data_IF_425516000438
#
_entry.id   IF_425516000438
#
_cell.length_a   1.000
_cell.length_b   1.000
_cell.length_c   1.000
_cell.angle_alpha   90.00
_cell.angle_beta   90.00
_cell.angle_gamma   90.00
#
_symmetry.space_group_name_H-M   'P 1'
#
loop_
_entity.id
_entity.type
_entity.pdbx_description
1 polymer ?
#
# COMPACT_ATOMS: atom_id res chain seq x y z
N UNK A 1 -17.59 29.27 -12.48
CA UNK A 1 -17.95 28.16 -12.01
C UNK A 1 -17.01 27.60 -10.90
N UNK A 2 -18.41 27.66 -9.60
CA UNK A 2 -17.34 27.68 -8.26
C UNK A 2 -17.10 26.65 -8.30
N UNK A 3 -15.71 26.66 -7.00
CA UNK A 3 -15.19 25.55 -6.66
C UNK A 3 -15.72 24.55 -5.75
N UNK A 4 -17.28 24.60 -5.37
CA UNK A 4 -17.98 23.22 -4.89
C UNK A 4 -18.84 22.75 -5.45
N UNK A 5 -19.18 23.24 -6.92
CA UNK A 5 -19.91 22.30 -7.70
C UNK A 5 -19.72 20.56 -7.87
N UNK A 6 -18.96 20.27 -7.40
CA UNK A 6 -17.95 18.96 -7.49
C UNK A 6 -18.51 18.41 -6.52
N UNK A 7 -19.28 19.28 -5.07
CA UNK A 7 -19.38 18.19 -4.29
C UNK A 7 -20.91 17.87 -4.11
N UNK A 8 -21.88 18.39 -5.43
CA UNK A 8 -23.16 18.13 -5.79
C UNK A 8 -23.38 16.07 -5.90
N UNK A 9 -24.45 15.89 -5.31
CA UNK A 9 -24.95 14.53 -5.56
C UNK A 9 -25.74 14.53 -7.38
N UNK A 10 -26.04 16.18 -7.54
CA UNK A 10 -27.00 15.81 -8.88
C UNK A 10 -25.81 16.73 -9.68
N UNK A 11 -25.49 15.60 -10.91
CA UNK A 11 -24.96 16.08 -12.32
C UNK A 11 -26.01 16.19 -13.03
N UNK A 12 -25.81 17.39 -14.27
CA UNK A 12 -26.95 17.56 -14.81
C UNK A 12 -27.46 16.47 -15.52
N UNK A 13 -28.73 15.81 -15.58
CA UNK A 13 -29.85 15.28 -16.25
C UNK A 13 -29.93 15.03 -17.68
N UNK A 14 -28.80 14.72 -18.30
CA UNK A 14 -28.73 14.31 -19.43
C UNK A 14 -27.18 13.90 -19.39
N UNK A 15 -26.77 13.03 -19.28
CA UNK A 15 -25.09 12.10 -19.68
C UNK A 15 -25.29 11.68 -20.89
N UNK A 16 -24.79 12.46 -21.80
CA UNK A 16 -23.71 11.09 -22.79
C UNK A 16 -23.27 10.24 -21.72
N UNK A 17 -23.71 8.74 -22.54
CA UNK A 17 -23.51 7.78 -21.77
C UNK A 17 -22.02 7.69 -21.22
N UNK A 18 -21.64 8.12 -20.02
CA UNK A 18 -20.80 8.67 -19.78
C UNK A 18 -19.18 7.07 -19.98
N UNK A 19 -18.79 7.08 -20.99
CA UNK A 19 -18.18 5.32 -21.52
C UNK A 19 -17.11 5.13 -20.36
N UNK A 20 -17.45 4.02 -19.98
CA UNK A 20 -17.02 3.44 -18.94
C UNK A 20 -15.47 3.43 -18.80
N UNK A 21 -14.54 3.28 -18.44
CA UNK A 21 -13.14 2.92 -18.98
C UNK A 21 -12.84 1.31 -19.65
N UNK A 22 -11.92 1.46 -20.67
CA UNK A 22 -11.73 0.36 -22.10
C UNK A 22 -10.91 -0.86 -20.50
N UNK A 23 -9.90 -0.12 -20.09
CA UNK A 23 -9.14 -0.98 -19.20
C UNK A 23 -8.54 -0.59 -17.68
N UNK A 24 -7.87 -1.14 -16.62
CA UNK A 24 -7.70 -0.88 -16.05
C UNK A 24 -6.31 0.45 -15.69
N UNK A 25 -6.06 0.97 -16.35
CA UNK A 25 -4.77 1.86 -16.76
C UNK A 25 -5.31 2.99 -16.64
N UNK A 26 -6.58 2.77 -17.76
CA UNK A 26 -7.62 4.03 -18.34
C UNK A 26 -8.44 4.60 -16.68
N UNK A 27 -9.03 3.35 -16.28
CA UNK A 27 -9.47 3.39 -15.23
C UNK A 27 -8.81 4.05 -13.96
N UNK A 28 -7.52 3.65 -13.97
CA UNK A 28 -6.41 4.57 -12.74
C UNK A 28 -6.74 6.56 -13.44
N UNK A 29 -6.70 6.55 -14.76
CA UNK A 29 -6.50 7.83 -14.89
C UNK A 29 -7.66 8.47 -14.62
N UNK A 30 -8.71 8.02 -15.29
CA UNK A 30 -10.60 8.77 -14.87
C UNK A 30 -11.00 8.69 -13.34
N UNK A 31 -9.99 7.78 -12.16
CA UNK A 31 -10.45 7.96 -11.57
C UNK A 31 -9.91 9.40 -10.44
N UNK A 32 -8.57 9.50 -11.37
CA UNK A 32 -7.99 10.27 -10.63
C UNK A 32 -8.24 11.77 -11.16
N UNK A 33 -8.89 12.00 -12.51
CA UNK A 33 -9.57 13.29 -12.88
C UNK A 33 -10.59 13.57 -12.48
N UNK A 34 -11.32 12.31 -12.21
CA UNK A 34 -12.75 12.79 -12.07
C UNK A 34 -13.12 12.48 -10.31
N UNK A 35 -12.24 12.09 -9.72
CA UNK A 35 -12.72 11.99 -8.23
C UNK A 35 -11.04 12.17 -7.20
N UNK A 36 -10.46 13.62 -7.88
CA UNK A 36 -9.18 13.57 -7.28
C UNK A 36 -9.52 14.32 -5.70
N UNK A 37 -10.01 15.10 -5.37
CA UNK A 37 -10.29 15.71 -3.94
C UNK A 37 -11.24 14.33 -2.93
N UNK A 38 -11.71 13.90 -3.60
CA UNK A 38 -11.94 12.23 -3.05
C UNK A 38 -10.61 11.49 -2.88
N UNK A 39 -9.66 11.04 -3.44
CA UNK A 39 -8.98 10.56 -3.21
C UNK A 39 -7.60 11.14 -2.09
N UNK A 40 -7.84 12.40 -1.87
CA UNK A 40 -7.01 13.64 -0.97
C UNK A 40 -7.82 13.21 0.20
N UNK A 41 -9.11 13.00 -0.04
CA UNK A 41 -9.77 13.12 1.39
C UNK A 41 -9.22 11.39 1.63
N UNK A 42 -9.97 11.11 0.77
CA UNK A 42 -8.99 9.14 1.37
C UNK A 42 -7.96 9.18 1.91
N UNK A 43 -6.59 9.63 0.81
CA UNK A 43 -5.32 9.63 1.74
C UNK A 43 -5.00 10.53 2.95
N UNK A 44 -5.43 11.53 3.06
CA UNK A 44 -5.54 11.98 4.83
C UNK A 44 -6.62 11.33 5.91
N UNK A 45 -7.54 10.62 5.27
CA UNK A 45 -8.14 10.49 6.07
C UNK A 45 -7.52 8.58 6.64
N UNK A 46 -6.72 8.12 6.24
CA UNK A 46 -6.01 6.97 5.94
C UNK A 46 -4.86 7.43 7.01
N UNK A 47 -3.81 8.44 6.43
CA UNK A 47 -3.11 8.95 7.20
C UNK A 47 -2.51 8.90 8.48
N UNK A 48 -4.48 9.59 9.21
CA UNK A 48 -4.75 9.61 10.76
C UNK A 48 -4.15 8.17 11.27
N UNK A 49 -3.97 6.83 10.69
CA UNK A 49 -3.72 6.05 11.02
C UNK A 49 -2.42 5.48 11.35
N UNK A 50 -1.65 6.02 10.14
CA UNK A 50 0.07 6.35 9.94
C UNK A 50 0.85 7.53 10.93
N UNK A 51 0.07 8.34 11.36
CA UNK A 51 0.40 9.20 12.33
C UNK A 51 1.60 8.33 13.47
N UNK A 52 0.86 7.63 14.31
CA UNK A 52 2.15 7.28 15.50
C UNK A 52 3.14 6.37 14.70
N UNK A 53 3.06 6.23 13.27
CA UNK A 53 4.07 5.42 13.17
C UNK A 53 5.13 6.64 12.62
N UNK A 54 4.87 7.53 11.65
CA UNK A 54 5.46 8.72 11.44
C UNK A 54 5.95 8.88 12.87
N UNK A 55 5.24 9.64 13.45
CA UNK A 55 5.87 10.20 14.72
C UNK A 55 6.63 9.22 15.42
N UNK A 56 6.31 8.18 15.55
CA UNK A 56 7.95 7.49 16.19
C UNK A 56 9.10 7.02 15.75
N UNK A 57 8.89 6.51 14.27
CA UNK A 57 9.63 7.14 13.11
C UNK A 57 10.61 8.25 13.67
N UNK A 58 10.08 9.09 13.45
CA UNK A 58 10.77 10.93 13.72
C UNK A 58 11.25 11.08 14.96
N UNK A 59 10.77 10.81 15.66
CA UNK A 59 11.07 10.72 17.03
C UNK A 59 12.05 10.13 17.87
N UNK A 60 11.96 8.75 17.38
CA UNK A 60 13.25 8.02 17.62
C UNK A 60 14.74 7.72 17.04
N UNK A 61 14.12 8.22 15.32
CA UNK A 61 15.56 8.73 14.24
C UNK A 61 16.20 9.89 15.11
N UNK A 62 15.47 11.02 15.46
CA UNK A 62 16.11 12.10 16.30
C UNK A 62 17.01 11.25 17.70
N UNK A 63 16.47 10.93 18.39
CA UNK A 63 16.58 10.38 19.65
C UNK A 63 18.24 8.99 19.14
N UNK A 64 18.19 8.53 17.86
CA UNK A 64 19.26 8.04 17.79
C UNK A 64 20.61 8.95 17.07
N UNK A 65 20.37 9.79 16.75
CA UNK A 65 20.73 11.18 16.57
C UNK A 65 21.55 11.81 16.81
N UNK A 66 20.59 12.04 18.46
CA UNK A 66 21.83 12.51 19.68
C UNK A 66 23.00 11.79 19.92
N UNK A 67 23.73 12.68 19.40
CA UNK A 67 25.29 12.02 19.48
C UNK A 67 25.87 12.16 21.27
N UNK A 68 26.34 10.64 21.80
CA UNK A 68 27.47 10.42 22.42
C UNK A 68 28.81 10.42 22.20
N UNK A 69 29.11 10.50 21.51
CA UNK A 69 30.36 10.58 20.54
C UNK A 69 31.98 11.04 21.68
N UNK A 70 31.60 11.86 22.55
CA UNK A 70 32.55 11.85 23.02
C UNK A 70 33.36 10.67 24.24
N UNK A 71 32.17 9.61 24.45
CA UNK A 71 32.49 8.70 25.78
C UNK A 71 32.85 7.07 24.33
N UNK A 72 32.63 7.45 23.79
CA UNK A 72 32.48 6.24 22.78
C UNK A 72 33.60 5.81 21.47
N UNK A 73 33.87 4.46 21.80
CA UNK A 73 34.41 3.97 20.36
C UNK A 73 33.74 3.60 19.75
N UNK A 74 34.79 3.39 18.64
CA UNK A 74 33.31 3.33 16.83
C UNK A 74 32.60 2.29 17.00
N UNK A 75 33.10 1.16 17.28
CA UNK A 75 32.60 0.19 17.52
C UNK A 75 31.48 -0.17 18.96
N UNK A 76 31.43 0.70 19.51
CA UNK A 76 30.47 0.44 20.60
C UNK A 76 29.26 1.41 19.85
N UNK A 77 29.53 3.12 19.24
CA UNK A 77 28.92 3.73 18.73
C UNK A 77 27.95 2.76 17.50
N UNK A 78 28.46 1.81 16.73
CA UNK A 78 28.03 0.70 15.73
C UNK A 78 27.06 0.31 16.47
N UNK A 79 27.70 -0.60 17.25
CA UNK A 79 26.58 -1.63 18.34
C UNK A 79 25.67 -1.10 18.78
N UNK A 80 25.27 0.30 19.57
CA UNK A 80 24.59 1.44 19.75
C UNK A 80 23.40 1.37 18.50
N UNK A 81 24.04 1.55 17.50
CA UNK A 81 23.05 1.83 16.59
C UNK A 81 22.39 0.77 15.86
N UNK A 82 22.79 -0.43 16.17
CA UNK A 82 22.19 -1.79 15.89
C UNK A 82 20.82 -2.13 16.87
N UNK A 83 21.68 -1.99 18.18
CA UNK A 83 20.60 -2.24 19.67
C UNK A 83 19.18 -1.59 19.06
N UNK A 84 19.42 0.05 19.26
CA UNK A 84 18.39 1.03 18.64
C UNK A 84 18.06 0.68 17.62
N UNK A 85 18.51 0.68 16.75
CA UNK A 85 17.46 0.17 15.22
C UNK A 85 16.75 -0.86 15.34
N UNK A 86 17.17 -1.77 15.70
CA UNK A 86 16.40 -3.47 16.22
C UNK A 86 15.30 -3.08 17.48
N UNK A 87 15.65 -2.34 18.77
CA UNK A 87 14.92 -2.10 19.49
C UNK A 87 13.67 -0.80 19.05
N UNK A 88 13.95 -0.22 18.03
CA UNK A 88 13.15 0.81 17.42
C UNK A 88 12.07 0.16 16.58
N UNK A 89 12.05 -0.69 15.59
CA UNK A 89 11.53 -1.68 14.76
C UNK A 89 10.47 -2.47 15.31
N UNK A 90 11.36 -2.82 16.94
CA UNK A 90 9.62 -4.08 17.42
C UNK A 90 8.61 -2.79 17.35
N UNK A 91 8.85 -1.62 18.06
CA UNK A 91 7.40 -0.90 18.40
C UNK A 91 7.52 -0.40 16.93
N UNK A 92 7.78 -0.37 15.93
CA UNK A 92 7.31 -0.04 14.51
C UNK A 92 5.95 -1.19 14.50
N UNK A 93 6.42 -2.27 14.75
CA UNK A 93 5.53 -3.39 14.11
C UNK A 93 4.04 -3.71 14.67
N UNK A 94 3.83 -3.28 15.96
CA UNK A 94 2.36 -2.97 16.25
C UNK A 94 1.42 -1.51 15.68
N UNK A 95 2.52 -1.19 15.33
CA UNK A 95 2.09 0.53 15.09
C UNK A 95 1.82 0.48 13.48
N UNK A 96 2.08 -0.65 12.80
CA UNK A 96 1.99 -1.04 11.53
C UNK A 96 1.08 -1.83 11.07
N UNK A 97 0.48 -2.46 12.67
CA UNK A 97 -0.62 -3.21 12.39
C UNK A 97 -2.07 -1.95 12.39
N UNK A 98 -2.01 -0.88 12.85
CA UNK A 98 -2.96 0.47 12.99
C UNK A 98 -2.50 1.03 11.56
N UNK A 99 -1.92 1.44 10.92
CA UNK A 99 -1.82 1.67 9.84
C UNK A 99 -2.12 0.80 8.49
N UNK A 100 -2.05 -0.45 8.50
CA UNK A 100 -2.80 -1.14 7.63
C UNK A 100 -4.43 -1.61 8.23
N UNK A 101 -4.66 -1.14 9.46
CA UNK A 101 -6.08 -0.87 9.66
C UNK A 101 -6.58 0.10 8.92
N UNK A 102 -5.67 1.25 9.13
CA UNK A 102 -6.23 2.50 8.26
C UNK A 102 -6.74 1.83 6.64
N UNK A 103 -5.78 1.26 6.13
CA UNK A 103 -5.73 0.52 4.68
C UNK A 103 -6.51 -0.24 4.24
N UNK A 104 -7.11 -1.07 5.30
CA UNK A 104 -8.52 -1.58 5.14
C UNK A 104 -9.19 -0.98 4.72
N UNK A 105 -9.56 0.74 5.16
CA UNK A 105 -11.06 1.92 4.67
C UNK A 105 -10.40 2.11 3.44
N UNK A 106 -8.97 2.38 3.19
CA UNK A 106 -8.64 2.67 1.88
C UNK A 106 -9.00 2.34 1.11
N UNK A 107 -8.52 0.63 0.89
CA UNK A 107 -8.76 -0.15 -0.26
C UNK A 107 -10.15 -0.54 -0.71
N UNK A 108 -10.91 -0.57 0.94
CA UNK A 108 -12.80 -0.81 0.16
C UNK A 108 -13.19 0.80 -0.58
N UNK A 109 -12.54 1.85 -0.30
CA UNK A 109 -12.89 2.90 -0.98
C UNK A 109 -12.45 2.44 -2.09
N UNK A 110 -11.21 2.26 -2.75
CA UNK A 110 -10.32 2.12 -3.61
C UNK A 110 -11.09 1.06 -4.51
N UNK A 111 -11.57 0.32 -3.98
CA UNK A 111 -12.36 -1.04 -4.41
C UNK A 111 -13.89 -0.36 -5.49
N UNK A 112 -14.28 0.50 -4.49
CA UNK A 112 -15.66 0.91 -5.44
C UNK A 112 -15.43 2.28 -6.59
N UNK A 113 -14.29 2.53 -6.16
CA UNK A 113 -13.80 4.09 -7.14
C UNK A 113 -13.47 2.84 -8.61
N UNK A 114 -12.94 1.97 -8.23
CA UNK A 114 -12.68 1.08 -9.80
C UNK A 114 -13.50 0.32 -10.55
N UNK A 115 -14.29 -0.20 -9.25
CA UNK A 115 -15.54 -0.49 -9.99
C UNK A 115 -17.06 0.63 -10.93
N UNK A 116 -16.60 1.89 -10.97
CA UNK A 116 -17.09 3.05 -11.01
C UNK A 116 -18.73 3.17 -10.10
N UNK A 117 -18.81 2.84 -8.64
CA UNK A 117 -20.02 2.88 -8.18
C UNK A 117 -20.25 4.32 -8.33
N UNK A 118 -21.78 4.91 -8.44
CA UNK A 118 -21.76 6.14 -8.81
C UNK A 118 -22.02 7.10 -7.27
N UNK A 119 -22.55 6.86 -5.99
CA UNK A 119 -22.16 6.77 -4.88
C UNK A 119 -21.27 6.36 -3.71
N UNK A 120 -19.91 6.77 -3.99
CA UNK A 120 -19.05 6.50 -3.18
C UNK A 120 -18.96 7.82 -2.15
N UNK A 121 -19.05 7.40 -0.48
CA UNK A 121 -19.48 8.30 0.27
C UNK A 121 -18.04 7.77 1.38
N UNK A 122 -16.96 8.75 0.91
CA UNK A 122 -15.60 8.55 1.30
C UNK A 122 -15.96 8.14 3.31
N UNK A 123 -16.44 9.06 4.57
CA UNK A 123 -16.82 8.60 5.39
C UNK A 123 -17.18 7.23 6.04
N UNK A 124 -18.24 6.96 5.12
CA UNK A 124 -19.26 5.95 5.28
C UNK A 124 -18.60 4.90 4.65
N UNK A 125 -18.31 4.78 3.46
CA UNK A 125 -17.67 3.84 2.98
C UNK A 125 -16.56 3.39 3.48
N UNK A 126 -15.06 4.20 4.10
CA UNK A 126 -13.95 3.97 4.45
C UNK A 126 -14.77 3.43 6.04
N UNK A 127 -15.71 3.56 7.14
CA UNK A 127 -15.51 3.20 8.27
C UNK A 127 -16.50 1.62 7.92
N UNK A 128 -16.98 1.36 6.48
CA UNK A 128 -18.06 0.12 6.48
C UNK A 128 -16.15 -0.86 6.14
N UNK A 129 -15.19 -0.12 5.27
CA UNK A 129 -14.00 -0.87 5.24
C UNK A 129 -13.38 -1.32 6.16
N UNK A 130 -13.37 -0.25 7.20
CA UNK A 130 -12.76 -0.70 8.73
C UNK A 130 -13.56 -1.70 9.38
N UNK A 131 -14.70 -1.98 9.55
CA UNK A 131 -15.38 -2.77 10.26
C UNK A 131 -15.61 -4.35 8.97
N UNK A 132 -15.73 -4.19 8.20
CA UNK A 132 -15.60 -5.50 7.51
C UNK A 132 -14.29 -6.01 6.92
N UNK A 133 -13.20 -5.36 6.88
CA UNK A 133 -11.83 -6.05 6.23
C UNK A 133 -11.02 -6.15 7.44
N UNK A 134 -11.00 -5.92 9.19
CA UNK A 134 -10.31 -5.77 10.29
C UNK A 134 -9.30 -6.86 10.18
N UNK A 135 -9.79 -7.42 9.84
CA UNK A 135 -9.05 -9.28 10.01
C UNK A 135 -7.80 -9.16 9.28
N UNK A 136 -8.70 -8.78 7.72
CA UNK A 136 -7.47 -9.22 7.20
C UNK A 136 -6.07 -8.28 7.09
N UNK A 137 -6.71 -6.87 7.72
CA UNK A 137 -5.92 -5.87 7.46
C UNK A 137 -5.34 -5.18 8.98
N UNK A 138 -5.64 -6.30 9.96
CA UNK A 138 -4.43 -6.42 10.93
C UNK A 138 -3.27 -7.75 10.81
N UNK A 139 -3.84 -8.85 10.06
CA UNK A 139 -3.06 -9.68 8.88
C UNK A 139 -2.12 -9.14 8.35
N UNK A 140 -2.45 -8.00 7.62
CA UNK A 140 -1.52 -7.87 6.53
C UNK A 140 -0.71 -6.50 7.24
N UNK A 141 -0.72 -5.70 8.48
CA UNK A 141 -0.05 -5.20 8.92
C UNK A 141 1.04 -5.82 9.88
N UNK A 142 0.52 -7.34 10.58
CA UNK A 142 1.30 -7.98 11.00
C UNK A 142 2.51 -8.83 9.88
N UNK A 143 1.98 -8.61 9.11
CA UNK A 143 2.69 -9.64 7.86
C UNK A 143 3.97 -8.27 6.88
N UNK A 144 3.55 -6.83 7.13
CA UNK A 144 4.01 -6.08 6.62
C UNK A 144 5.26 -5.06 7.57
N UNK A 145 4.68 -5.62 9.15
CA UNK A 145 5.90 -5.48 10.09
C UNK A 145 6.95 -6.32 10.42
N UNK A 146 6.47 -7.51 10.13
CA UNK A 146 7.77 -8.95 10.40
C UNK A 146 8.23 -8.81 9.02
N UNK A 147 7.61 -8.19 8.11
CA UNK A 147 9.03 -8.22 6.85
C UNK A 147 10.21 -6.86 6.83
N UNK A 148 9.33 -5.51 7.86
CA UNK A 148 10.10 -4.52 7.97
C UNK A 148 11.01 -5.14 9.01
N UNK A 149 10.31 -5.77 9.91
CA UNK A 149 11.88 -5.75 10.93
C UNK A 149 12.88 -6.84 10.74
N UNK A 150 12.05 -7.80 10.15
CA UNK A 150 13.19 -8.67 9.15
C UNK A 150 14.58 -8.47 8.62
N UNK A 151 14.12 -6.84 7.63
CA UNK A 151 15.21 -6.29 6.86
C UNK A 151 15.92 -5.43 8.16
N UNK A 152 15.27 -4.76 8.86
CA UNK A 152 15.97 -4.06 9.61
C UNK A 152 17.15 -4.81 10.50
N UNK A 153 16.69 -5.64 11.33
CA UNK A 153 17.79 -7.04 11.95
C UNK A 153 18.56 -7.20 10.75
N UNK A 154 18.56 -7.50 9.20
CA UNK A 154 19.35 -8.01 8.57
C UNK A 154 20.68 -6.70 8.04
N UNK A 155 19.91 -5.84 7.76
CA UNK A 155 20.55 -5.00 6.92
C UNK A 155 21.70 -4.18 7.68
N UNK A 156 21.13 -4.05 9.38
CA UNK A 156 21.81 -3.57 10.51
C UNK A 156 22.70 -4.48 11.03
N UNK A 157 22.59 -5.94 11.14
CA UNK A 157 23.70 -6.90 11.59
C UNK A 157 24.77 -7.31 10.69
N UNK A 158 24.51 -7.64 9.57
CA UNK A 158 25.38 -7.77 8.44
C UNK A 158 26.85 -6.74 8.42
N UNK A 159 26.95 -5.80 8.07
CA UNK A 159 27.81 -4.77 9.09
C UNK A 159 29.01 -4.76 9.71
N UNK A 160 27.94 -5.58 10.81
CA UNK A 160 28.47 -5.93 12.40
C UNK A 160 29.46 -7.35 12.15
N UNK A 161 29.16 -8.19 11.11
CA UNK A 161 30.32 -9.37 11.12
C UNK A 161 31.49 -9.37 10.40
N UNK A 162 32.38 -9.29 12.08
CA UNK A 162 34.09 -9.80 11.22
C UNK A 162 34.38 -10.85 10.39
N UNK A 163 35.22 -9.58 9.20
CA UNK A 163 35.77 -10.14 8.29
C UNK A 163 34.62 -10.78 7.02
N UNK A 164 33.36 -9.76 7.06
CA UNK A 164 32.59 -9.83 6.10
C UNK A 164 32.74 -9.17 4.85
N UNK A 165 32.86 -8.83 3.49
CA UNK A 165 33.35 -8.10 2.29
C UNK A 165 31.98 -7.38 2.41
N UNK A 166 32.22 -5.71 2.09
CA UNK A 166 31.05 -4.53 1.98
C UNK A 166 30.03 -5.23 0.77
N UNK A 167 30.29 -6.31 -0.15
CA UNK A 167 29.46 -6.45 -1.29
C UNK A 167 28.78 -7.39 -0.75
N UNK A 168 29.32 -8.76 -0.07
CA UNK A 168 28.39 -9.06 0.86
C UNK A 168 27.35 -8.65 1.58
N UNK A 169 27.45 -7.71 2.28
CA UNK A 169 26.89 -7.32 3.14
C UNK A 169 25.80 -6.33 2.42
N UNK A 170 25.99 -5.79 1.27
CA UNK A 170 24.82 -5.05 0.18
C UNK A 170 24.59 -6.35 -0.25
N UNK A 171 25.12 -7.45 -1.03
CA UNK A 171 23.78 -8.76 -1.11
C UNK A 171 22.95 -9.15 -0.61
N UNK A 172 23.35 -9.38 0.56
CA UNK A 172 22.42 -9.87 2.07
C UNK A 172 21.40 -8.85 1.96
N UNK A 173 21.46 -7.31 1.85
CA UNK A 173 20.44 -6.52 2.29
C UNK A 173 19.70 -6.32 1.22
N UNK A 174 20.22 -6.27 0.26
CA UNK A 174 19.26 -6.93 -1.64
C UNK A 174 18.52 -8.28 -1.12
N UNK A 175 18.52 -9.31 -0.86
CA UNK A 175 17.92 -10.42 -0.53
C UNK A 175 16.79 -10.22 0.60
N UNK A 176 16.98 -9.46 1.39
CA UNK A 176 16.74 -8.82 2.58
C UNK A 176 15.28 -8.09 2.18
N UNK A 177 15.95 -7.03 1.38
CA UNK A 177 14.44 -5.99 0.37
C UNK A 177 14.01 -6.62 -0.36
N UNK A 178 13.97 -7.98 -1.37
CA UNK A 178 13.14 -8.87 -2.20
C UNK A 178 12.06 -9.82 -1.09
N UNK A 179 12.28 -10.33 -0.19
CA UNK A 179 12.16 -11.09 1.58
C UNK A 179 11.18 -9.85 2.05
N UNK A 180 11.08 -8.58 2.24
CA UNK A 180 10.70 -7.43 2.72
C UNK A 180 9.32 -7.10 1.85
N UNK A 181 9.84 -6.88 0.75
CA UNK A 181 9.23 -6.64 -0.49
C UNK A 181 7.93 -7.79 -0.93
N UNK A 182 8.24 -9.17 -0.91
CA UNK A 182 7.23 -10.21 -0.69
C UNK A 182 6.21 -10.52 0.88
N UNK A 183 6.72 -9.87 1.51
CA UNK A 183 5.75 -9.54 2.79
C UNK A 183 4.88 -8.40 2.68
N UNK A 184 5.15 -7.22 2.03
CA UNK A 184 4.02 -6.37 1.41
C UNK A 184 3.31 -6.60 -0.06
N UNK A 185 3.55 -7.44 -0.90
CA UNK A 185 3.17 -7.99 -1.75
C UNK A 185 2.02 -9.15 -1.34
N UNK A 186 2.29 -10.08 -0.37
CA UNK A 186 1.24 -10.41 0.37
C UNK A 186 0.13 -9.57 1.04
N UNK A 187 1.22 -9.01 1.85
CA UNK A 187 0.17 -7.95 2.86
C UNK A 187 -1.06 -7.34 1.90
N UNK A 188 -0.51 -6.44 0.61
CA UNK A 188 -1.48 -5.95 -0.22
C UNK A 188 -2.90 -6.76 -0.77
N UNK A 189 -2.44 -8.11 -1.66
CA UNK A 189 -3.23 -9.17 -1.46
C UNK A 189 -4.40 -9.14 -0.75
N UNK A 190 -3.80 -9.45 0.67
CA UNK A 190 -4.35 -9.61 1.75
C UNK A 190 -5.90 -8.55 1.48
N UNK A 191 -5.28 -7.10 1.74
CA UNK A 191 -6.21 -6.01 1.93
C UNK A 191 -7.06 -6.04 0.69
N UNK A 192 -6.88 -6.44 -0.88
CA UNK A 192 -7.34 -6.27 -1.75
C UNK A 192 -8.40 -7.42 -2.09
N UNK A 193 -7.93 -8.68 -1.95
CA UNK A 193 -9.20 -10.25 -1.64
C UNK A 193 -9.95 -9.39 -1.06
N UNK A 194 -10.17 -8.91 0.28
CA UNK A 194 -10.65 -8.64 1.52
C UNK A 194 -12.07 -7.66 1.17
N UNK A 195 -11.43 -6.62 -0.14
CA UNK A 195 -13.00 -5.67 -0.74
C UNK A 195 -13.75 -6.73 -1.18
N UNK A 196 -13.66 -7.73 -2.47
CA UNK A 196 -14.53 -8.48 -2.76
C UNK A 196 -15.05 -9.68 -2.68
N UNK A 197 -13.59 -10.67 -1.89
CA UNK A 197 -14.39 -11.70 -1.19
C UNK A 197 -14.40 -11.98 0.40
N UNK A 198 -15.47 -13.22 0.62
CA UNK A 198 -15.43 -12.98 2.05
C UNK A 198 -15.01 -14.89 2.58
N UNK A 199 -13.64 -14.78 1.87
CA UNK A 199 -13.11 -16.38 2.60
C UNK A 199 -12.74 -16.43 3.70
N UNK A 200 -12.84 -18.15 4.11
CA UNK A 200 -12.20 -18.81 5.10
C UNK A 200 -11.01 -17.99 5.41
N UNK A 201 -10.41 -17.95 6.79
CA UNK A 201 -8.90 -16.95 6.75
C UNK A 201 -7.84 -18.15 6.75
N UNK A 202 -8.02 -19.32 6.40
CA UNK A 202 -6.84 -20.25 5.96
C UNK A 202 -6.79 -20.00 4.47
N UNK A 203 -7.73 -20.19 3.79
CA UNK A 203 -8.22 -19.91 2.24
C UNK A 203 -7.20 -18.92 1.79
N UNK A 204 -7.88 -17.61 2.54
CA UNK A 204 -7.26 -16.23 1.93
C UNK A 204 -5.84 -15.86 2.18
N UNK A 205 -5.16 -16.25 3.34
CA UNK A 205 -3.63 -16.73 3.38
C UNK A 205 -3.59 -17.33 2.79
N UNK A 206 -3.74 -18.62 1.88
CA UNK A 206 -3.20 -19.66 1.16
C UNK A 206 -3.44 -18.83 -0.33
N UNK A 207 -4.39 -18.04 -0.94
CA UNK A 207 -4.63 -17.89 -2.07
C UNK A 207 -3.93 -16.87 -2.17
N UNK A 208 -3.57 -15.54 -1.22
CA UNK A 208 -2.91 -14.70 -1.00
C UNK A 208 -1.12 -14.53 -1.17
N UNK A 209 -0.77 -15.88 -0.72
CA UNK A 209 0.62 -16.25 -0.46
C UNK A 209 0.94 -16.94 -1.87
N UNK A 210 0.00 -17.32 -2.37
CA UNK A 210 0.10 -18.04 -3.63
C UNK A 210 0.46 -16.56 -5.01
N UNK A 211 -0.59 -15.82 -4.82
CA UNK A 211 -0.12 -14.98 -5.96
C UNK A 211 1.01 -13.89 -5.75
N UNK A 212 1.55 -14.16 -4.47
CA UNK A 212 2.25 -12.93 -3.81
C UNK A 212 3.42 -13.68 -4.68
N UNK A 213 3.56 -15.10 -5.01
CA UNK A 213 4.85 -16.30 -4.89
C UNK A 213 5.00 -16.23 -6.39
N UNK A 214 3.33 -16.67 -7.05
CA UNK A 214 3.79 -17.42 -8.51
C UNK A 214 3.67 -16.17 -9.64
N UNK A 215 3.59 -14.61 -9.24
CA UNK A 215 3.48 -13.52 -9.77
C UNK A 215 4.36 -12.98 -9.16
N UNK A 216 5.43 -12.91 -8.33
CA UNK A 216 6.36 -12.13 -7.99
C UNK A 216 7.10 -11.27 -8.72
N UNK A 217 7.66 -10.87 -9.69
CA UNK A 217 8.41 -9.93 -10.93
C UNK A 217 7.37 -8.76 -10.91
N UNK A 218 5.82 -9.24 -11.23
CA UNK A 218 5.10 -8.37 -12.08
C UNK A 218 4.00 -7.77 -10.63
N UNK A 219 3.92 -8.45 -9.16
CA UNK A 219 3.91 -7.90 -8.18
C UNK A 219 4.84 -7.06 -8.06
N UNK A 220 6.27 -7.21 -7.69
CA UNK A 220 7.45 -6.47 -7.59
C UNK A 220 7.42 -5.00 -8.55
N UNK A 221 7.34 -5.20 -9.83
CA UNK A 221 7.03 -3.89 -10.38
C UNK A 221 5.45 -2.76 -10.14
N UNK A 222 4.47 -3.54 -9.46
CA UNK A 222 3.14 -2.92 -9.51
C UNK A 222 3.28 -2.19 -8.04
N UNK A 223 4.05 -3.42 -6.68
CA UNK A 223 4.37 -2.38 -5.59
C UNK A 223 5.36 -1.58 -5.70
N UNK A 224 6.40 -1.34 -6.83
CA UNK A 224 7.15 -0.40 -6.84
C UNK A 224 6.29 0.97 -7.21
N UNK A 225 5.03 0.68 -8.16
CA UNK A 225 4.24 1.78 -8.45
C UNK A 225 3.45 2.18 -7.54
N UNK A 226 3.10 1.38 -7.01
CA UNK A 226 2.10 1.78 -6.32
C UNK A 226 2.62 2.41 -4.76
N UNK A 227 3.28 2.17 -4.27
CA UNK A 227 4.86 2.41 -2.81
C UNK A 227 5.77 3.56 -3.25
N UNK A 228 5.42 3.89 -4.54
CA UNK A 228 6.46 4.98 -5.17
C UNK A 228 6.82 6.41 -3.94
N UNK A 229 6.19 6.71 -3.16
CA UNK A 229 6.33 7.95 -2.48
C UNK A 229 6.78 7.08 -1.35
N UNK A 230 6.34 6.29 -0.46
CA UNK A 230 7.34 5.42 0.51
C UNK A 230 8.22 4.79 0.12
N UNK A 231 8.55 4.51 -0.83
CA UNK A 231 10.30 3.78 -1.56
C UNK A 231 11.11 5.35 -1.71
N UNK A 232 10.75 6.71 -2.16
CA UNK A 232 11.35 7.70 -2.14
C UNK A 232 11.94 8.16 -0.73
N UNK A 233 10.85 8.15 0.17
CA UNK A 233 11.04 8.43 1.14
C UNK A 233 12.38 7.58 2.23
N UNK A 234 12.59 6.07 1.95
CA UNK A 234 13.37 5.34 1.95
C UNK A 234 14.86 5.82 1.29
N UNK A 235 14.47 6.23 0.64
CA UNK A 235 15.74 5.92 -0.59
C UNK A 235 16.60 7.47 -0.69
N UNK A 236 15.89 8.74 0.20
CA UNK A 236 16.68 9.92 -0.15
C UNK A 236 16.83 10.43 1.65
N UNK A 237 18.42 10.10 1.69
CA UNK A 237 18.61 10.51 3.23
C UNK A 237 18.35 11.83 3.48
N UNK A 238 17.43 12.87 3.04
CA UNK A 238 17.50 14.30 3.38
C UNK A 238 16.71 14.78 4.02
N UNK A 239 16.44 15.24 5.51
CA UNK A 239 15.76 15.75 6.65
C UNK A 239 14.66 16.50 5.57
N UNK A 240 14.54 17.73 5.26
CA UNK A 240 14.25 18.39 4.40
C UNK A 240 12.98 17.28 3.49
N UNK A 241 13.97 16.89 3.00
CA UNK A 241 13.24 16.23 1.39
C UNK A 241 12.33 15.20 2.18
N UNK A 242 12.47 14.56 3.36
CA UNK A 242 11.86 13.89 3.89
C UNK A 242 10.63 14.03 4.61
N UNK A 243 10.42 14.95 5.01
CA UNK A 243 9.53 16.07 5.67
C UNK A 243 8.45 16.37 4.50
N UNK A 244 8.82 16.66 3.38
CA UNK A 244 7.92 16.93 1.98
C UNK A 244 7.25 15.56 1.71
N UNK A 245 8.50 14.52 1.52
CA UNK A 245 7.64 13.14 1.21
C UNK A 245 6.31 12.78 2.09
N UNK A 246 6.55 12.82 3.57
CA UNK A 246 5.67 12.63 4.45
C UNK A 246 4.21 13.29 3.74
N UNK A 247 4.49 14.41 3.75
CA UNK A 247 3.32 15.56 3.28
C UNK A 247 2.78 15.41 2.08
N UNK A 248 3.78 14.63 1.33
CA UNK A 248 2.93 13.97 -0.29
C UNK A 248 2.66 12.11 0.33
N UNK A 249 2.88 11.91 1.28
CA UNK A 249 2.35 10.53 1.36
C UNK A 249 1.13 10.24 1.98
N UNK A 250 0.75 11.57 3.10
CA UNK A 250 -0.46 11.97 3.63
C UNK A 250 -1.08 12.46 2.64
N UNK A 251 -1.20 13.44 2.00
CA UNK A 251 -2.06 14.37 0.75
C UNK A 251 -2.50 13.42 -0.39
N UNK A 252 -1.44 12.56 -0.94
CA UNK A 252 -1.72 11.59 -2.06
C UNK A 252 -1.12 9.90 -1.98
N UNK A 253 -0.06 9.89 -1.81
CA UNK A 253 0.22 8.91 -1.89
C UNK A 253 -0.18 7.32 -1.16
N UNK A 254 -0.87 7.44 0.36
CA UNK A 254 -2.00 6.03 0.82
C UNK A 254 -3.06 6.10 -0.89
N UNK A 255 -3.79 7.00 -0.76
CA UNK A 255 -4.42 6.45 -1.84
C UNK A 255 -4.12 6.07 -2.82
N UNK A 256 -3.54 7.19 -3.89
CA UNK A 256 -2.51 6.03 -4.83
C UNK A 256 -1.64 4.84 -4.62
N UNK A 257 -1.12 4.19 -3.68
CA UNK A 257 -1.00 2.98 -3.28
C UNK A 257 -2.15 2.44 -3.58
N UNK A 258 -3.29 2.28 -2.48
CA UNK A 258 -4.71 1.79 -2.70
C UNK A 258 -5.41 1.60 -3.68
N UNK A 259 -5.20 2.45 -4.35
CA UNK A 259 -5.88 2.31 -5.83
C UNK A 259 -5.22 1.29 -6.82
N UNK A 260 -3.75 1.95 -6.66
CA UNK A 260 -2.73 1.08 -7.89
C UNK A 260 -2.85 -0.05 -7.60
N UNK A 261 -2.34 -0.56 -6.56
CA UNK A 261 -2.64 -1.99 -5.92
C UNK A 261 -4.30 -2.23 -5.96
N UNK A 262 -5.33 -1.90 -5.85
CA UNK A 262 -6.64 -2.77 -6.25
C UNK A 262 -6.60 -2.86 -7.35
N UNK A 263 -6.71 -1.87 -8.48
CA UNK A 263 -6.62 -1.91 -9.62
C UNK A 263 -5.66 -3.29 -10.28
N UNK A 264 -4.78 -3.52 -10.13
CA UNK A 264 -3.60 -4.64 -10.24
C UNK A 264 -4.60 -5.73 -9.68
N UNK A 265 -4.86 -5.79 -8.10
CA UNK A 265 -5.14 -6.94 -7.51
C UNK A 265 -6.64 -7.65 -8.02
N UNK A 266 -7.40 -6.68 -8.88
CA UNK A 266 -8.59 -6.99 -9.53
C UNK A 266 -8.46 -7.62 -10.76
N UNK A 267 -7.33 -7.04 -11.73
CA UNK A 267 -6.73 -7.37 -12.80
C UNK A 267 -6.42 -9.32 -12.63
N UNK A 268 -5.55 -9.57 -11.18
CA UNK A 268 -5.11 -10.84 -11.03
C UNK A 268 -6.56 -11.23 -10.94
N UNK A 269 -7.52 -10.92 -10.13
CA UNK A 269 -8.40 -11.67 -9.43
C UNK A 269 -9.40 -12.18 -11.13
N UNK A 270 -9.87 -11.22 -11.79
CA UNK A 270 -10.14 -11.38 -12.77
C UNK A 270 -9.73 -12.23 -13.71
N UNK A 271 -8.34 -12.76 -14.05
CA UNK A 271 -7.71 -13.89 -14.47
C UNK A 271 -7.67 -15.28 -14.07
N UNK A 272 -7.56 -15.09 -12.47
CA UNK A 272 -7.40 -16.57 -12.04
C UNK A 272 -8.25 -16.41 -11.07
N UNK A 273 -9.59 -16.17 -10.89
CA UNK A 273 -10.50 -16.40 -9.90
C UNK A 273 -11.96 -16.24 -10.68
N UNK A 274 -11.89 -14.54 -11.30
CA UNK A 274 -13.49 -14.44 -11.46
C UNK A 274 -13.62 -15.13 -13.01
N UNK A 275 -13.12 -15.44 -13.77
CA UNK A 275 -13.19 -16.02 -15.20
C UNK A 275 -13.35 -17.48 -14.71
N UNK A 276 -13.57 -18.19 -13.96
CA UNK A 276 -14.37 -19.74 -13.24
C UNK A 276 -15.17 -19.65 -12.42
N UNK A 277 -15.14 -18.75 -11.34
CA UNK A 277 -15.95 -19.00 -10.15
C UNK A 277 -16.75 -17.93 -9.99
N UNK A 278 -16.86 -16.69 -10.65
CA UNK A 278 -17.23 -15.30 -10.60
C UNK A 278 -17.33 -14.52 -11.61
N UNK A 279 -17.71 -14.59 -12.91
CA UNK A 279 -18.09 -13.90 -14.42
C UNK A 279 -18.89 -12.80 -14.75
N UNK A 280 -20.19 -12.92 -13.39
CA UNK A 280 -20.08 -11.17 -13.16
C UNK A 280 -19.18 -10.53 -12.37
N UNK A 281 -18.19 -10.48 -11.55
CA UNK A 281 -17.45 -9.87 -11.04
C UNK A 281 -16.05 -9.58 -12.38
N UNK A 282 -16.33 -10.39 -13.36
CA UNK A 282 -15.08 -9.87 -14.66
C UNK A 282 -15.15 -8.95 -15.11
N UNK A 283 -14.19 -7.84 -14.90
CA UNK A 283 -14.21 -6.94 -15.83
C UNK A 283 -15.27 -5.85 -15.52
N UNK A 284 -15.64 -5.67 -14.38
CA UNK A 284 -16.84 -5.17 -13.48
C UNK A 284 -16.11 -3.49 -13.57
N UNK A 285 -16.74 -2.38 -13.92
CA UNK A 285 -16.42 -1.14 -13.65
C UNK A 285 -15.66 -0.98 -14.97
N UNK A 286 -15.75 -1.63 -16.05
CA UNK A 286 -15.06 -1.26 -17.59
C UNK A 286 -16.31 -1.59 -18.78
N UNK A 287 -15.70 -0.67 -20.11
CA UNK A 287 -16.78 -0.85 -20.93
C UNK A 287 -16.10 -2.15 -21.29
N UNK A 288 -17.67 -2.73 -21.91
CA UNK A 288 -17.44 -3.94 -22.95
C UNK A 288 -16.73 -3.50 -24.04
N UNK A 289 -15.69 -3.94 -24.48
CA UNK A 289 -15.58 -4.03 -25.77
C UNK A 289 -16.92 -4.89 -26.89
N UNK A 290 -17.74 -3.89 -27.36
CA UNK A 290 -18.69 -4.25 -28.27
C UNK A 290 -18.02 -5.35 -29.78
N UNK A 291 -17.77 -6.59 -29.39
CA UNK A 291 -17.28 -6.88 -31.01
C UNK A 291 -18.53 -6.68 -31.61
N UNK A 292 -17.76 -6.00 -33.04
CA UNK A 292 -18.49 -5.35 -33.52
C UNK A 292 -19.32 -6.50 -34.31
N UNK A 293 -20.54 -6.32 -33.78
CA UNK A 293 -22.16 -7.31 -34.42
C UNK A 293 -21.32 -7.23 -36.32
N UNK A 294 -21.18 -8.50 -36.48
CA UNK A 294 -20.95 -9.06 -37.76
C UNK A 294 -22.65 -8.75 -38.30
N UNK A 295 -22.52 -7.94 -38.90
CA UNK A 295 -23.72 -7.49 -39.43
C UNK A 295 -23.95 -8.91 -40.85
N UNK A 296 -25.59 -9.59 -40.66
CA UNK A 296 -25.43 -10.98 -41.51
C UNK A 296 -24.92 -11.42 -42.54
#
# INVERSE_FOLDING_TARGET
MGLFSYLRPDGPSHPEEAKLPKNRFKAYFDIVRNRFFLLLGLSLLTFLFFIPFYFWRIAWGAYIGLDPSAELTAEELLYREFVLRVTGSLVEWPLQLLSCFGLGGAFEVASRLCHQEGSVFLWKDFKKGLRENYKSSLLAGALIGLGNFLFTLNSRFYPFLEGMPDWGSVAIAIVFALVMAFFHMWGYFLLSSSTLYRFRFKDSMKNTFLFSFILYPKNLLFLLLAALFPLLLELIPYLLVQEVLIGLIAVYGLAHLSLVYELYGLHVFDRYINSTYAPEEMGRGLGNEEEPRKEN
#
